data_IF_174854272282
#
_entry.id   IF_174854272282
#
_cell.length_a   1.000
_cell.length_b   1.000
_cell.length_c   1.000
_cell.angle_alpha   90.00
_cell.angle_beta   90.00
_cell.angle_gamma   90.00
#
_symmetry.space_group_name_H-M   'P 1'
#
loop_
_entity.id
_entity.type
_entity.pdbx_description
1 polymer ?
#
# COMPACT_ATOMS: atom_id res chain seq x y z
N UNK A 1 6.37 -11.66 -9.47
CA UNK A 1 4.93 -10.46 -10.12
C UNK A 1 5.21 -8.99 -9.87
N UNK A 2 4.56 -7.85 -9.99
CA UNK A 2 5.40 -6.27 -10.32
C UNK A 2 4.48 -5.68 -9.02
N UNK A 3 5.05 -4.79 -8.76
CA UNK A 3 4.16 -3.57 -7.83
C UNK A 3 3.40 -2.55 -8.62
N UNK A 4 1.91 -2.54 -8.09
CA UNK A 4 0.82 -2.01 -9.45
C UNK A 4 -0.13 -0.93 -8.68
N UNK A 5 -0.11 0.14 -9.32
CA UNK A 5 -1.11 1.40 -8.86
C UNK A 5 -1.94 1.68 -10.13
N UNK A 6 -3.35 1.99 -10.10
CA UNK A 6 -4.29 2.44 -11.25
C UNK A 6 -3.29 4.00 -12.07
N UNK A 7 -3.77 4.20 -13.20
CA UNK A 7 -3.32 5.36 -13.91
C UNK A 7 -4.08 6.32 -13.13
N UNK A 8 -5.29 5.97 -12.48
CA UNK A 8 -5.82 7.39 -11.43
C UNK A 8 -5.10 7.64 -9.96
N UNK A 9 -4.68 6.94 -9.42
CA UNK A 9 -4.08 6.86 -8.56
C UNK A 9 -2.65 7.35 -8.83
N UNK A 10 -1.91 7.10 -10.14
CA UNK A 10 -0.62 7.92 -10.52
C UNK A 10 -0.88 9.32 -10.95
N UNK A 11 -1.87 9.26 -11.50
CA UNK A 11 -1.98 11.14 -11.82
C UNK A 11 -2.82 12.43 -10.42
N UNK A 12 -3.21 11.25 -9.54
CA UNK A 12 -3.59 11.84 -7.99
C UNK A 12 -2.22 12.26 -7.68
N UNK A 13 -1.26 11.50 -7.20
CA UNK A 13 0.00 11.80 -6.42
C UNK A 13 1.01 12.50 -7.70
N UNK A 14 1.09 12.59 -9.32
CA UNK A 14 1.36 13.84 -10.17
C UNK A 14 0.99 14.97 -9.65
N UNK A 15 -0.54 15.24 -9.67
CA UNK A 15 -0.97 16.24 -9.95
C UNK A 15 -0.79 16.99 -7.94
N UNK A 16 -0.07 16.26 -7.34
CA UNK A 16 0.63 16.52 -5.93
C UNK A 16 1.46 17.58 -6.12
N UNK A 17 2.21 17.12 -6.96
CA UNK A 17 3.56 17.01 -7.04
C UNK A 17 4.12 18.08 -8.31
N UNK A 18 3.04 17.89 -9.14
CA UNK A 18 3.12 19.48 -10.13
C UNK A 18 2.79 20.78 -9.31
N UNK A 19 1.97 20.78 -8.70
CA UNK A 19 1.28 21.67 -7.25
C UNK A 19 1.92 22.32 -6.35
N UNK A 20 3.45 21.01 -6.11
CA UNK A 20 4.40 21.77 -4.96
C UNK A 20 5.29 22.52 -5.01
N UNK A 21 5.30 23.66 -4.09
CA UNK A 21 6.44 24.00 -3.75
C UNK A 21 7.64 24.24 -2.63
N UNK A 22 7.05 22.83 -2.35
CA UNK A 22 7.84 22.98 -0.50
C UNK A 22 8.30 21.57 -0.28
N UNK A 23 8.76 20.47 -2.10
CA UNK A 23 9.44 19.47 -2.13
C UNK A 23 8.83 18.49 -3.06
N UNK A 24 8.90 17.24 -3.21
CA UNK A 24 8.48 16.33 -4.13
C UNK A 24 8.52 15.51 -3.64
N UNK A 25 8.29 14.02 -3.51
CA UNK A 25 8.21 12.69 -2.83
C UNK A 25 9.55 12.50 -3.56
N UNK A 26 10.37 11.79 -2.33
CA UNK A 26 11.75 11.35 -2.74
C UNK A 26 12.05 10.03 -4.13
N UNK A 27 10.96 9.33 -3.70
CA UNK A 27 10.70 8.05 -4.98
C UNK A 27 9.17 7.74 -5.04
N UNK A 28 8.98 7.33 -6.23
CA UNK A 28 7.78 7.10 -6.94
C UNK A 28 7.25 5.70 -5.62
N UNK A 29 8.15 5.10 -5.19
CA UNK A 29 7.84 4.14 -4.25
C UNK A 29 6.54 4.73 -3.32
N UNK A 30 7.13 5.69 -2.81
CA UNK A 30 6.52 6.89 -1.63
C UNK A 30 5.16 6.76 -1.71
N UNK A 31 4.92 6.99 -3.12
CA UNK A 31 3.31 6.92 -3.49
C UNK A 31 2.53 5.63 -3.52
N UNK A 32 3.34 4.74 -3.61
CA UNK A 32 2.53 3.35 -3.36
C UNK A 32 3.25 3.07 -1.94
N UNK A 33 3.27 3.32 -1.08
CA UNK A 33 3.99 2.88 0.20
C UNK A 33 2.54 4.12 0.98
N UNK A 34 2.27 5.15 0.71
CA UNK A 34 1.39 5.90 1.11
C UNK A 34 0.01 5.22 1.26
N UNK A 35 -0.09 4.97 -0.38
CA UNK A 35 -1.45 3.98 -0.48
C UNK A 35 -1.89 2.94 -0.12
N UNK A 36 -0.59 1.81 0.24
CA UNK A 36 -0.19 0.71 1.01
C UNK A 36 -0.80 1.12 2.31
N UNK A 37 -0.02 2.02 2.89
CA UNK A 37 -0.14 1.95 4.08
C UNK A 37 -1.92 2.31 5.02
N UNK A 38 -2.66 3.56 3.69
CA UNK A 38 -3.85 3.58 3.94
C UNK A 38 -4.76 2.45 3.91
N UNK A 39 -4.66 1.85 2.98
CA UNK A 39 -5.65 0.37 2.96
C UNK A 39 -5.27 -0.68 4.22
N UNK A 40 -3.90 -0.37 4.51
CA UNK A 40 -3.33 -1.76 5.37
C UNK A 40 -4.05 -1.24 6.52
N UNK A 41 -4.09 -0.26 7.05
CA UNK A 41 -4.38 0.80 8.30
C UNK A 41 -5.73 0.06 8.61
N UNK A 42 -6.74 0.72 7.55
CA UNK A 42 -8.32 0.71 7.70
C UNK A 42 -9.39 -0.72 7.05
N UNK A 43 -7.79 -2.13 7.22
CA UNK A 43 -8.41 -2.82 6.89
C UNK A 43 -8.83 -3.66 6.01
N UNK A 44 -8.68 -2.88 4.95
CA UNK A 44 -9.63 -2.46 3.82
C UNK A 44 -8.60 -2.75 2.59
N UNK A 45 -8.89 -4.03 1.51
CA UNK A 45 -8.49 -3.99 0.15
C UNK A 45 -9.40 -4.02 -0.65
N UNK A 46 -9.06 -3.76 -2.09
CA UNK A 46 -10.29 -3.76 -3.22
C UNK A 46 -10.02 -5.73 -3.29
N UNK A 47 -10.98 -6.27 -4.08
CA UNK A 47 -11.33 -7.50 -3.96
C UNK A 47 -10.10 -7.78 -5.51
N UNK A 48 -9.86 -8.87 -5.65
CA UNK A 48 -8.43 -9.27 -6.02
C UNK A 48 -8.80 -9.61 -7.55
N UNK A 49 -10.16 -9.30 -8.42
CA UNK A 49 -10.60 -8.64 -9.53
C UNK A 49 -10.48 -6.93 -10.09
N UNK A 50 -10.02 -6.65 -8.95
CA UNK A 50 -10.12 -4.90 -9.34
C UNK A 50 -8.66 -4.48 -9.13
N UNK A 51 -7.69 -5.76 -8.70
CA UNK A 51 -6.35 -5.26 -8.73
C UNK A 51 -6.04 -4.44 -10.10
N UNK A 52 -5.02 -3.23 -10.29
CA UNK A 52 -4.44 -2.67 -11.32
C UNK A 52 -4.32 -3.73 -12.13
N UNK A 53 -4.43 -3.60 -13.85
CA UNK A 53 -4.10 -4.47 -14.43
C UNK A 53 -2.78 -4.54 -14.88
N UNK A 54 -1.76 -5.97 -15.12
CA UNK A 54 -0.67 -6.12 -15.73
C UNK A 54 0.45 -4.85 -16.54
N UNK A 55 -0.68 -4.35 -17.52
CA UNK A 55 0.23 -2.58 -18.10
C UNK A 55 0.07 -1.54 -17.29
N UNK A 56 -0.56 -1.73 -15.96
CA UNK A 56 -0.61 -0.86 -14.83
C UNK A 56 1.21 -1.22 -14.07
N UNK A 57 1.58 -1.97 -14.38
CA UNK A 57 2.68 -1.88 -13.52
C UNK A 57 3.55 -0.64 -13.23
N UNK A 58 3.76 -0.22 -11.94
CA UNK A 58 4.53 0.60 -11.70
C UNK A 58 5.60 0.53 -11.06
N UNK A 59 6.34 -0.43 -10.74
CA UNK A 59 7.74 -0.92 -10.52
C UNK A 59 7.67 -1.55 -10.06
N UNK A 60 8.88 -2.58 -10.53
CA UNK A 60 9.56 -3.64 -10.91
C UNK A 60 10.04 -4.49 -9.08
N UNK A 61 10.40 -3.54 -8.39
CA UNK A 61 11.14 -4.23 -7.41
C UNK A 61 10.45 -2.75 -5.36
N UNK A 62 11.03 -3.46 -5.08
CA UNK A 62 11.27 -2.34 -3.47
C UNK A 62 12.25 -2.08 -3.73
N UNK A 63 12.28 -0.95 -3.92
CA UNK A 63 13.31 0.50 -4.21
C UNK A 63 14.68 0.37 -2.84
N UNK A 64 15.89 0.12 -3.03
CA UNK A 64 16.33 -0.01 -2.43
C UNK A 64 16.57 0.49 -0.95
N UNK A 65 16.42 1.99 -0.85
CA UNK A 65 16.02 2.62 0.15
C UNK A 65 15.10 1.96 0.98
N UNK A 66 13.86 1.08 0.83
CA UNK A 66 13.11 0.60 1.60
C UNK A 66 13.14 -1.19 1.77
N UNK A 67 14.58 -1.68 1.13
CA UNK A 67 15.02 -2.65 1.28
C UNK A 67 14.81 -3.33 3.02
N UNK A 68 15.46 -2.54 3.66
CA UNK A 68 15.73 -2.74 4.71
C UNK A 68 14.15 -3.00 5.99
N UNK A 69 13.20 -2.18 5.43
CA UNK A 69 11.99 -1.69 5.92
C UNK A 69 10.73 -2.71 5.53
N UNK A 70 11.27 -3.32 3.86
CA UNK A 70 10.10 -4.01 3.64
C UNK A 70 9.16 -5.56 4.30
N UNK A 71 10.01 -5.85 5.60
CA UNK A 71 9.37 -7.05 6.22
C UNK A 71 8.50 -6.43 6.77
N UNK A 72 8.55 -4.96 7.87
CA UNK A 72 7.69 -3.95 9.01
C UNK A 72 6.04 -3.97 7.72
N UNK A 73 6.62 -3.63 6.17
CA UNK A 73 5.38 -3.19 5.53
C UNK A 73 4.65 -4.53 5.20
N UNK A 74 5.43 -6.09 4.86
CA UNK A 74 4.61 -6.90 5.03
C UNK A 74 4.22 -7.69 6.19
N UNK A 75 4.80 -7.11 7.10
CA UNK A 75 4.15 -7.55 8.37
C UNK A 75 2.93 -7.02 8.93
N UNK A 76 2.78 -5.53 8.25
CA UNK A 76 1.81 -4.82 8.60
C UNK A 76 0.04 -5.62 7.57
N UNK A 77 0.98 -5.88 6.18
CA UNK A 77 -0.15 -6.56 5.46
C UNK A 77 -0.70 -7.59 6.37
N UNK A 78 0.36 -8.79 6.82
CA UNK A 78 -0.14 -9.70 7.25
C UNK A 78 -1.01 -9.87 8.32
N UNK A 79 -0.69 -8.97 9.19
CA UNK A 79 -1.33 -8.79 10.83
C UNK A 79 -2.77 -8.14 9.74
N UNK A 80 -3.34 -7.40 8.88
CA UNK A 80 -4.41 -6.92 8.39
C UNK A 80 -4.75 -8.09 7.50
N UNK A 81 -4.41 -8.90 7.22
CA UNK A 81 -5.26 -9.75 6.87
C UNK A 81 -5.64 -11.04 7.76
N UNK A 82 -4.73 -11.10 8.90
CA UNK A 82 -4.95 -12.00 9.89
C UNK A 82 -6.85 -11.72 10.71
N UNK A 83 -6.74 -9.98 11.05
CA UNK A 83 -7.74 -9.69 11.30
C UNK A 83 -8.72 -9.61 10.30
N UNK A 84 -8.59 -8.89 9.21
CA UNK A 84 -9.95 -8.77 8.26
C UNK A 84 -10.08 -10.65 7.68
N UNK A 85 -9.52 -11.19 8.02
CA UNK A 85 -10.31 -12.89 7.69
C UNK A 85 -10.98 -13.36 9.46
N UNK A 86 -10.31 -12.62 10.57
CA UNK A 86 -11.01 -13.14 11.59
C UNK A 86 -9.95 -14.44 12.43
N UNK A 87 -9.10 -14.51 11.69
CA UNK A 87 -8.09 -15.26 12.35
C UNK A 87 -7.84 -15.38 13.82
N UNK A 88 -7.93 -15.73 14.80
CA UNK A 88 -7.84 -15.60 15.92
C UNK A 88 -5.77 -15.90 16.01
N UNK A 89 -5.70 -14.89 17.05
CA UNK A 89 -4.59 -14.75 17.42
C UNK A 89 -3.41 -16.07 17.96
N UNK A 90 -4.57 -17.05 18.78
CA UNK A 90 -4.23 -18.08 19.37
C UNK A 90 -3.58 -18.96 18.36
N UNK A 91 -4.40 -19.16 16.93
CA UNK A 91 -4.59 -20.11 15.93
C UNK A 91 -2.95 -19.72 15.23
N UNK A 92 -1.64 -20.30 15.78
CA UNK A 92 -0.30 -19.93 15.57
C UNK A 92 -0.42 -20.67 13.92
N UNK A 93 -1.09 -21.44 14.06
CA UNK A 93 -1.20 -22.62 12.41
C UNK A 93 -1.41 -22.04 11.53
N UNK A 94 -2.51 -21.35 11.66
CA UNK A 94 -3.62 -21.08 10.18
C UNK A 94 -3.11 -19.81 9.99
N UNK A 95 -1.89 -18.75 11.01
CA UNK A 95 -1.65 -17.52 10.50
C UNK A 95 0.03 -17.63 10.18
N UNK A 96 0.97 -18.93 10.15
CA UNK A 96 1.72 -19.48 9.94
C UNK A 96 1.46 -19.71 8.25
N UNK A 97 0.23 -20.08 8.43
CA UNK A 97 -0.14 -20.97 6.70
C UNK A 97 -0.01 -19.73 6.13
N UNK A 98 -0.73 -18.45 6.75
CA UNK A 98 -1.55 -17.20 5.70
C UNK A 98 -0.27 -16.44 5.31
N UNK A 99 1.18 -16.44 6.53
CA UNK A 99 2.48 -15.73 6.07
C UNK A 99 3.23 -16.47 4.82
N UNK A 100 3.19 -18.49 4.89
CA UNK A 100 3.96 -19.14 3.85
C UNK A 100 3.48 -18.63 2.56
N UNK A 101 2.19 -18.40 2.46
CA UNK A 101 1.22 -18.22 1.25
C UNK A 101 1.45 -16.45 0.93
N UNK A 102 2.09 -15.90 1.50
CA UNK A 102 2.58 -14.56 1.28
C UNK A 102 4.37 -13.64 0.86
N UNK A 103 4.79 -14.94 1.64
CA UNK A 103 5.73 -14.44 1.58
C UNK A 103 6.47 -15.95 0.73
N UNK A 104 7.41 -15.14 -0.22
CA UNK A 104 8.44 -16.27 -1.13
C UNK A 104 9.98 -15.97 -0.91
N UNK A 105 10.74 -16.22 -0.26
CA UNK A 105 12.43 -16.03 -0.49
C UNK A 105 13.04 -15.91 -1.02
N UNK A 106 12.57 -16.86 -2.39
CA UNK A 106 13.23 -16.95 -3.74
C UNK A 106 12.92 -15.66 -4.87
N UNK A 107 11.96 -14.77 -4.45
CA UNK A 107 11.29 -14.02 -5.11
C UNK A 107 11.79 -13.01 -5.30
N UNK A 108 12.40 -12.02 -6.03
CA UNK A 108 12.91 -10.74 -6.23
C UNK A 108 12.38 -9.66 -4.86
N UNK A 109 10.79 -9.57 -4.99
CA UNK A 109 10.27 -8.88 -3.87
C UNK A 109 10.30 -9.67 -2.32
N UNK A 110 10.81 -10.92 -2.50
CA UNK A 110 10.75 -11.53 -1.29
C UNK A 110 8.86 -11.77 -0.84
N UNK A 111 7.73 -11.55 -1.49
CA UNK A 111 6.43 -11.66 -1.80
C UNK A 111 6.64 -13.02 -2.74
N UNK A 112 5.07 -13.85 -2.65
CA UNK A 112 4.99 -14.63 -3.61
C UNK A 112 3.74 -13.96 -4.53
N UNK A 113 3.59 -13.99 -5.80
CA UNK A 113 2.43 -13.64 -6.70
C UNK A 113 0.77 -13.18 -5.81
N UNK A 114 0.85 -14.49 -4.53
CA UNK A 114 -0.34 -13.89 -4.15
C UNK A 114 -0.11 -12.80 -2.86
N UNK A 115 0.82 -12.44 -2.51
CA UNK A 115 1.40 -12.00 -1.52
C UNK A 115 1.25 -10.40 -2.29
N UNK A 116 1.64 -10.49 -3.26
CA UNK A 116 2.28 -8.79 -4.16
C UNK A 116 0.54 -8.24 -5.02
N UNK A 117 -0.23 -9.32 -4.94
CA UNK A 117 -2.10 -8.92 -5.63
C UNK A 117 -2.60 -8.66 -4.15
N UNK A 118 -2.16 -8.95 -3.10
CA UNK A 118 -2.65 -8.51 -1.79
C UNK A 118 -2.63 -7.31 -1.50
N UNK A 119 -0.99 -6.79 -1.30
CA UNK A 119 0.17 -5.66 -1.33
C UNK A 119 -1.17 -4.56 -2.42
N UNK A 120 -0.76 -4.92 -3.59
CA UNK A 120 -1.44 -3.69 -4.75
C UNK A 120 -2.55 -3.61 -4.51
N UNK A 121 -3.70 -5.00 -3.78
CA UNK A 121 -5.33 -4.25 -3.75
C UNK A 121 -5.20 -3.59 -2.65
N UNK A 122 -4.58 -3.89 -1.25
CA UNK A 122 -4.61 -2.77 -0.23
C UNK A 122 -3.96 -1.40 -0.93
N UNK A 123 -3.07 -1.46 -1.49
CA UNK A 123 -2.18 -0.09 -2.30
C UNK A 123 -3.57 0.79 -2.98
N UNK A 124 -4.03 0.08 -3.56
CA UNK A 124 -5.56 0.69 -4.86
C UNK A 124 -6.87 0.95 -3.64
N UNK A 125 -6.68 0.16 -2.58
CA UNK A 125 -8.16 0.92 -1.39
C UNK A 125 -7.46 1.85 -1.12
N UNK A 126 -6.65 1.69 -0.55
CA UNK A 126 -5.85 3.26 -0.02
C UNK A 126 -5.68 4.53 -0.69
N UNK A 127 -5.51 3.96 -1.94
CA UNK A 127 -5.69 5.60 -2.65
C UNK A 127 -6.57 6.12 -2.97
N UNK A 128 -8.02 4.80 -3.04
CA UNK A 128 -9.53 5.24 -3.25
C UNK A 128 -9.80 6.16 -1.79
N UNK A 129 -9.37 5.62 -0.18
CA UNK A 129 -9.84 6.05 0.79
C UNK A 129 -8.96 7.58 0.70
N UNK A 130 -7.73 8.14 0.32
CA UNK A 130 -7.03 8.81 0.08
C UNK A 130 -7.75 10.28 -0.73
N UNK A 131 -8.40 9.62 -1.69
CA UNK A 131 -8.40 10.13 -2.85
C UNK A 131 -10.34 11.13 -2.38
N UNK A 132 -10.70 10.29 -1.80
CA UNK A 132 -12.12 10.50 -0.92
C UNK A 132 -12.16 11.64 -0.03
N UNK A 133 -11.41 11.53 1.16
CA UNK A 133 -11.39 12.36 2.08
C UNK A 133 -9.98 13.43 1.79
N UNK A 134 -9.06 13.42 1.32
CA UNK A 134 -8.45 14.77 0.46
C UNK A 134 -8.30 15.02 -0.66
N UNK A 135 -9.79 15.35 -1.14
CA UNK A 135 -10.17 15.81 -2.30
C UNK A 135 -9.63 17.04 -2.90
N UNK A 136 -9.07 17.60 -4.33
CA UNK A 136 -8.43 17.75 -4.96
C UNK A 136 -7.59 17.93 -4.55
N UNK A 137 -6.07 17.17 -5.52
CA UNK A 137 -5.12 17.14 -4.96
C UNK A 137 -4.25 18.31 -4.39
N UNK A 138 -3.98 18.23 -2.93
CA UNK A 138 -2.92 19.42 -2.52
C UNK A 138 -1.84 19.55 -2.76
N UNK A 139 -1.20 20.75 -2.16
CA UNK A 139 0.34 20.90 -2.64
C UNK A 139 0.85 19.65 -1.42
N UNK A 140 2.22 19.33 -1.59
CA UNK A 140 2.42 18.42 -0.68
C UNK A 140 2.46 18.62 0.54
N UNK A 141 2.95 19.02 1.08
CA UNK A 141 3.15 20.14 2.51
C UNK A 141 1.61 19.52 2.66
N UNK A 142 0.53 20.61 2.42
CA UNK A 142 -0.41 19.56 2.97
C UNK A 142 -1.02 18.87 2.31
N UNK A 143 -0.84 18.38 1.54
CA UNK A 143 -1.04 16.74 1.39
C UNK A 143 -0.50 15.31 2.91
N UNK A 144 0.84 15.80 2.91
CA UNK A 144 1.39 15.07 4.50
C UNK A 144 0.59 14.99 5.38
N UNK A 145 0.12 16.93 6.03
CA UNK A 145 -0.61 17.61 6.96
C UNK A 145 -1.82 16.42 7.20
N UNK A 146 -2.75 16.37 6.01
CA UNK A 146 -4.05 15.81 5.70
C UNK A 146 -4.11 14.31 6.14
N UNK A 147 -2.67 13.78 5.52
CA UNK A 147 -2.30 12.30 5.43
C UNK A 147 -2.56 12.08 6.46
N UNK A 148 -1.64 12.66 7.44
CA UNK A 148 -1.21 12.15 8.72
C UNK A 148 -2.58 12.47 9.62
N UNK A 149 -3.60 13.79 9.23
CA UNK A 149 -4.53 13.75 10.47
C UNK A 149 -5.62 13.69 10.01
N UNK A 150 -6.54 13.06 8.66
CA UNK A 150 -7.33 12.75 8.43
C UNK A 150 -7.05 10.80 7.98
N UNK A 151 -6.15 10.67 7.44
CA UNK A 151 -5.71 9.08 7.28
C UNK A 151 -5.06 8.26 7.70
N UNK A 152 -4.54 8.75 8.66
CA UNK A 152 -3.41 8.31 9.64
C UNK A 152 -3.77 8.33 11.21
N UNK A 153 -4.50 9.20 11.79
CA UNK A 153 -5.50 9.22 13.11
C UNK A 153 -6.26 8.29 13.13
N UNK A 154 -6.59 7.54 14.58
CA UNK A 154 -7.64 6.68 15.14
C UNK A 154 -8.42 7.69 15.33
N UNK A 155 -9.69 7.80 14.62
CA UNK A 155 -10.79 8.52 15.18
C UNK A 155 -11.31 8.20 16.59
N UNK A 156 -10.85 8.85 17.22
CA UNK A 156 -10.86 7.99 19.13
C UNK A 156 -12.18 7.93 19.77
#
# INVERSE_FOLDING_TARGET
>A
MSFRLSNEARKYFRDIQEHSTTGEFDSVWDQYYLAAMAGIKARQRVSDDQEPTGDQEFTPDVIEDYRDQRYEIYSAMIVAEVERKGIPWSDKQKIRELMLRFLDSTSHTNLSDEGTTVLNCYAEKGYRLIDDEIRSPPKLDEFLESYHQDVLQEVA
#
